data_IF_073823548633
#
_entry.id   IF_073823548633
#
_cell.length_a   1.000
_cell.length_b   1.000
_cell.length_c   1.000
_cell.angle_alpha   90.00
_cell.angle_beta   90.00
_cell.angle_gamma   90.00
#
_symmetry.space_group_name_H-M   'P 1'
#
loop_
_entity.id
_entity.type
_entity.pdbx_description
1 polymer ?
#
# COMPACT_ATOMS: atom_id res chain seq x y z
N UNK A 1 26.48 -17.18 33.34
CA UNK A 1 25.27 -16.70 32.66
C UNK A 1 24.85 -18.00 31.74
N UNK A 2 25.48 -18.95 31.32
CA UNK A 2 24.80 -20.22 30.95
C UNK A 2 23.77 -20.99 31.79
N UNK A 3 23.80 -21.48 33.05
CA UNK A 3 22.64 -22.29 34.15
C UNK A 3 21.30 -21.84 33.64
N UNK A 4 21.19 -20.02 34.04
CA UNK A 4 20.34 -19.00 34.16
C UNK A 4 19.00 -19.58 33.04
N UNK A 5 19.76 -19.37 31.91
CA UNK A 5 18.75 -19.76 30.62
C UNK A 5 17.91 -21.28 30.73
N UNK A 6 18.90 -22.09 30.82
CA UNK A 6 18.51 -23.85 31.00
C UNK A 6 17.53 -23.81 31.86
N UNK A 7 17.24 -22.93 33.03
CA UNK A 7 16.86 -23.27 34.09
C UNK A 7 15.17 -22.72 33.63
N UNK A 8 15.14 -21.53 33.18
CA UNK A 8 14.27 -21.14 32.92
C UNK A 8 13.38 -21.63 31.16
N UNK A 9 13.96 -22.26 30.25
CA UNK A 9 13.53 -22.95 29.44
C UNK A 9 12.92 -24.38 30.30
N UNK A 10 13.53 -25.63 30.97
CA UNK A 10 12.95 -26.16 31.97
C UNK A 10 11.92 -25.96 32.26
N UNK A 11 11.72 -24.50 33.72
CA UNK A 11 10.37 -24.16 33.64
C UNK A 11 9.13 -24.09 32.78
N UNK A 12 9.80 -23.70 31.57
CA UNK A 12 8.64 -23.60 30.54
C UNK A 12 8.19 -24.51 30.30
N UNK A 13 9.00 -25.22 29.93
CA UNK A 13 8.89 -26.71 29.81
C UNK A 13 7.60 -27.78 30.71
N UNK A 14 8.11 -27.68 31.47
CA UNK A 14 7.34 -27.85 32.98
C UNK A 14 5.88 -27.86 32.98
N UNK A 15 6.09 -26.09 33.20
CA UNK A 15 4.93 -25.90 33.10
C UNK A 15 3.60 -25.94 32.01
N UNK A 16 4.21 -25.77 30.52
CA UNK A 16 3.51 -25.90 29.39
C UNK A 16 2.86 -27.89 28.96
N UNK A 17 3.73 -28.39 29.88
CA UNK A 17 3.48 -30.02 29.95
C UNK A 17 2.19 -30.04 30.83
N UNK A 18 2.51 -29.42 32.27
CA UNK A 18 1.44 -29.32 33.36
C UNK A 18 0.02 -28.60 32.76
N UNK A 19 -0.09 -27.73 31.89
CA UNK A 19 -1.17 -27.11 31.27
C UNK A 19 -1.88 -28.10 30.70
N UNK A 20 -1.23 -28.72 30.10
CA UNK A 20 -2.04 -29.67 28.68
C UNK A 20 -2.16 -31.41 29.93
N UNK A 21 -2.25 -31.24 31.31
CA UNK A 21 -2.62 -32.69 31.65
C UNK A 21 -1.29 -33.57 31.52
N UNK A 22 -0.42 -33.28 30.97
CA UNK A 22 0.84 -34.61 30.85
C UNK A 22 1.53 -34.96 31.69
N UNK A 23 1.57 -36.17 32.17
CA UNK A 23 3.09 -36.57 32.88
C UNK A 23 4.39 -36.36 32.07
N UNK A 24 5.23 -36.48 32.78
CA UNK A 24 6.40 -36.82 32.45
C UNK A 24 6.47 -37.90 31.34
N UNK A 25 6.04 -39.21 31.70
CA UNK A 25 6.00 -39.98 30.66
C UNK A 25 5.68 -39.87 29.63
N UNK A 26 4.42 -39.30 29.56
CA UNK A 26 3.79 -39.46 28.47
C UNK A 26 4.41 -38.11 27.27
N UNK A 27 4.63 -37.42 27.78
CA UNK A 27 5.87 -35.94 26.70
C UNK A 27 6.69 -37.19 26.14
N UNK A 28 7.43 -38.06 27.37
CA UNK A 28 8.98 -38.97 26.90
C UNK A 28 8.23 -39.40 25.50
N UNK A 29 6.92 -40.53 25.76
CA UNK A 29 6.50 -41.12 24.68
C UNK A 29 6.27 -40.53 23.11
N UNK A 30 5.41 -39.43 23.55
CA UNK A 30 4.90 -38.60 22.42
C UNK A 30 6.68 -38.06 21.91
N UNK A 31 7.93 -38.16 22.51
CA UNK A 31 8.98 -37.35 21.88
C UNK A 31 9.83 -38.23 21.89
N UNK A 32 9.42 -39.46 21.23
CA UNK A 32 9.72 -41.33 21.32
C UNK A 32 11.65 -41.05 22.45
N UNK A 33 11.14 -40.29 23.88
CA UNK A 33 12.24 -40.26 24.69
C UNK A 33 12.50 -40.91 25.47
N UNK A 34 13.24 -40.92 27.37
CA UNK A 34 12.92 -41.38 28.22
C UNK A 34 12.35 -40.20 29.45
N UNK A 35 11.21 -40.91 29.88
CA UNK A 35 10.67 -40.09 31.56
C UNK A 35 11.93 -39.37 32.07
N UNK A 36 13.39 -39.75 32.18
CA UNK A 36 14.09 -39.73 32.88
C UNK A 36 14.73 -38.16 31.93
N UNK A 37 14.99 -37.85 30.90
CA UNK A 37 15.24 -37.55 29.93
C UNK A 37 14.96 -36.14 30.40
N UNK A 38 13.19 -36.05 30.21
CA UNK A 38 12.48 -35.28 30.38
C UNK A 38 12.44 -34.63 31.74
N UNK A 39 12.83 -35.31 32.94
CA UNK A 39 12.79 -34.91 33.99
C UNK A 39 14.37 -34.05 34.06
N UNK A 40 15.20 -34.29 33.12
CA UNK A 40 16.67 -33.40 33.32
C UNK A 40 16.50 -32.48 32.74
N UNK A 41 15.56 -32.30 31.41
CA UNK A 41 14.88 -31.21 30.99
C UNK A 41 14.86 -29.98 31.77
N UNK A 42 13.60 -30.60 32.33
CA UNK A 42 12.80 -29.67 33.12
C UNK A 42 13.45 -29.25 34.60
N UNK A 43 14.68 -29.75 34.93
CA UNK A 43 15.54 -29.13 35.87
C UNK A 43 16.27 -28.65 35.99
N UNK A 44 16.72 -28.33 33.97
CA UNK A 44 17.55 -27.19 33.13
C UNK A 44 19.25 -28.15 33.19
N UNK A 45 19.03 -29.70 33.40
CA UNK A 45 20.29 -30.14 33.65
C UNK A 45 20.84 -30.54 32.19
N UNK A 46 20.31 -30.45 31.44
CA UNK A 46 20.03 -30.90 29.54
C UNK A 46 20.28 -29.61 28.90
N UNK A 47 21.52 -30.01 28.11
CA UNK A 47 21.37 -29.25 26.14
C UNK A 47 20.53 -29.66 25.60
N UNK A 48 19.65 -28.63 25.22
CA UNK A 48 18.50 -29.17 23.92
C UNK A 48 18.97 -29.01 22.46
N UNK A 49 18.55 -29.47 21.93
CA UNK A 49 19.02 -28.87 20.06
C UNK A 49 18.05 -27.79 19.95
N UNK A 50 18.04 -26.88 18.74
CA UNK A 50 16.82 -26.36 18.10
C UNK A 50 15.50 -27.44 18.00
N UNK A 51 16.01 -28.37 17.21
CA UNK A 51 15.16 -29.63 17.07
C UNK A 51 14.15 -30.41 17.90
N UNK A 52 14.92 -30.40 18.92
CA UNK A 52 14.45 -30.58 20.12
C UNK A 52 13.43 -30.31 20.80
N UNK A 53 14.18 -28.76 21.12
CA UNK A 53 12.84 -27.49 21.78
C UNK A 53 11.41 -27.80 20.28
N UNK A 54 11.74 -27.59 19.25
CA UNK A 54 10.68 -27.63 18.32
C UNK A 54 9.70 -28.91 18.24
N UNK A 55 10.17 -29.86 18.26
CA UNK A 55 9.45 -31.07 19.01
C UNK A 55 8.75 -31.04 20.09
N UNK A 56 9.63 -30.44 21.10
CA UNK A 56 8.89 -30.43 22.36
C UNK A 56 7.80 -29.08 22.38
N UNK A 57 7.52 -28.05 21.33
CA UNK A 57 6.76 -27.25 21.42
C UNK A 57 5.91 -28.15 20.88
N UNK A 58 5.72 -28.10 19.43
CA UNK A 58 4.70 -29.04 18.87
C UNK A 58 3.85 -29.80 19.37
N UNK A 59 4.56 -31.01 20.61
CA UNK A 59 4.04 -31.94 21.48
C UNK A 59 2.89 -31.57 22.30
N UNK A 60 3.60 -30.16 22.82
CA UNK A 60 3.14 -28.99 23.99
C UNK A 60 2.11 -28.17 23.17
N UNK A 61 2.05 -28.12 22.00
CA UNK A 61 1.29 -26.97 21.66
C UNK A 61 1.65 -25.45 22.01
N UNK A 62 2.77 -25.54 22.62
CA UNK A 62 3.35 -24.30 22.77
C UNK A 62 4.85 -24.10 22.03
N UNK A 63 4.54 -22.39 21.84
CA UNK A 63 5.83 -21.52 21.40
C UNK A 63 6.45 -21.46 21.84
N UNK A 64 7.64 -22.67 22.03
CA UNK A 64 8.78 -22.58 22.92
C UNK A 64 10.14 -21.77 21.98
N UNK A 65 9.73 -22.42 20.80
CA UNK A 65 10.91 -21.86 20.38
C UNK A 65 10.45 -21.21 18.49
N UNK A 66 10.13 -19.86 18.56
CA UNK A 66 9.59 -19.72 17.02
C UNK A 66 10.52 -19.22 16.37
N UNK A 67 11.15 -19.85 14.93
CA UNK A 67 12.26 -19.28 14.13
C UNK A 67 10.80 -18.66 13.17
N UNK A 68 11.23 -17.20 13.40
CA UNK A 68 10.40 -16.12 12.50
C UNK A 68 9.20 -16.61 11.91
N UNK A 69 8.56 -15.89 13.12
CA UNK A 69 6.71 -15.34 12.93
C UNK A 69 6.36 -14.37 13.71
N UNK A 70 7.01 -13.92 14.59
CA UNK A 70 6.86 -12.97 15.62
C UNK A 70 6.76 -11.34 15.05
N UNK A 71 5.98 -10.94 15.97
CA UNK A 71 6.75 -9.62 15.53
C UNK A 71 7.76 -9.05 15.70
N UNK A 72 8.38 -8.23 13.99
CA UNK A 72 9.73 -8.07 14.27
C UNK A 72 9.28 -6.41 15.13
N UNK A 73 9.90 -6.60 16.06
CA UNK A 73 10.66 -5.58 17.25
C UNK A 73 12.01 -4.83 16.44
N UNK A 74 11.76 -3.46 16.09
CA UNK A 74 12.86 -3.18 15.79
C UNK A 74 13.73 -2.22 17.43
N UNK A 75 14.73 -2.35 17.50
CA UNK A 75 15.40 -1.75 18.31
C UNK A 75 15.97 -0.75 17.79
N UNK A 76 15.97 0.44 18.05
CA UNK A 76 16.30 1.90 18.24
C UNK A 76 17.78 2.25 19.11
N UNK A 77 18.77 2.63 18.95
CA UNK A 77 19.67 2.67 20.15
C UNK A 77 19.76 4.46 19.49
N UNK A 78 20.04 5.62 20.13
CA UNK A 78 19.97 6.52 20.05
C UNK A 78 21.06 7.51 21.33
N UNK A 79 21.97 8.27 21.31
CA UNK A 79 21.15 9.35 19.63
C UNK A 79 22.45 8.55 19.10
N UNK A 80 21.40 9.30 17.43
CA UNK A 80 22.72 8.98 16.20
C UNK A 80 22.35 10.05 15.30
N UNK A 81 23.74 10.37 14.47
CA UNK A 81 23.28 11.00 13.30
C UNK A 81 23.36 10.16 12.08
N UNK A 82 23.26 10.70 11.25
CA UNK A 82 22.77 10.34 9.60
C UNK A 82 23.82 10.85 8.80
N UNK A 83 24.52 10.31 7.64
CA UNK A 83 25.34 10.73 6.81
C UNK A 83 24.98 10.23 5.90
N UNK A 84 25.02 10.94 4.45
CA UNK A 84 25.37 10.19 2.94
C UNK A 84 24.04 10.83 2.24
N UNK A 85 23.48 10.22 1.20
CA UNK A 85 22.85 10.52 0.02
C UNK A 85 21.91 9.21 0.30
N UNK A 86 20.49 9.46 -0.19
CA UNK A 86 19.27 8.70 -0.39
C UNK A 86 18.60 9.00 -1.58
N UNK A 87 17.91 7.91 -2.55
CA UNK A 87 17.02 8.21 -3.41
C UNK A 87 15.70 8.37 -2.71
N UNK A 88 14.51 8.42 -3.27
CA UNK A 88 13.47 8.59 -2.82
C UNK A 88 12.77 7.66 -3.91
N UNK A 89 11.78 7.08 -3.32
CA UNK A 89 11.82 5.75 -4.48
C UNK A 89 9.90 6.44 -4.81
N UNK A 90 9.79 5.24 -5.48
CA UNK A 90 8.03 5.39 -6.50
C UNK A 90 6.88 5.14 -5.43
N UNK A 91 6.01 6.20 -5.56
CA UNK A 91 5.13 6.41 -4.88
C UNK A 91 4.09 4.74 -4.95
N UNK A 92 3.89 4.43 -3.30
CA UNK A 92 3.02 3.14 -3.17
C UNK A 92 1.99 3.35 -3.64
N UNK A 93 1.35 4.45 -3.25
CA UNK A 93 0.03 5.05 -3.83
C UNK A 93 -0.63 5.22 -4.85
N UNK A 94 0.66 5.36 -5.95
CA UNK A 94 -0.09 5.93 -7.61
C UNK A 94 0.69 4.26 -8.21
N UNK A 95 1.41 3.40 -7.15
CA UNK A 95 1.49 1.87 -7.78
C UNK A 95 0.09 1.05 -7.44
N UNK A 96 -0.26 1.35 -6.43
CA UNK A 96 -2.30 0.95 -6.23
C UNK A 96 -2.63 1.40 -7.09
N UNK A 97 -3.04 2.37 -7.73
CA UNK A 97 -3.50 3.11 -8.35
C UNK A 97 -3.57 2.52 -9.85
N UNK A 98 -2.85 2.40 -10.27
CA UNK A 98 -1.93 1.92 -11.54
C UNK A 98 -2.47 0.01 -11.57
N UNK A 99 -2.27 -0.30 -11.03
CA UNK A 99 -2.35 -1.78 -10.48
C UNK A 99 -3.71 -2.23 -10.66
N UNK A 100 -4.54 -1.31 -10.64
CA UNK A 100 -6.33 -1.39 -10.40
C UNK A 100 -6.46 -1.02 -12.01
N UNK A 101 -5.49 0.21 -12.45
CA UNK A 101 -5.79 0.77 -13.88
C UNK A 101 -5.61 -0.17 -14.79
N UNK A 102 -4.60 -1.05 -14.94
CA UNK A 102 -4.43 -2.04 -15.72
C UNK A 102 -5.16 -2.92 -16.23
N UNK A 103 -6.58 -2.97 -15.32
CA UNK A 103 -7.56 -4.30 -15.98
C UNK A 103 -8.83 -3.22 -16.95
N UNK A 104 -8.14 -1.70 -17.21
CA UNK A 104 -8.46 -1.02 -18.43
C UNK A 104 -7.67 -1.59 -19.95
N UNK A 105 -6.72 -1.75 -19.51
CA UNK A 105 -5.93 -2.39 -20.94
C UNK A 105 -6.22 -3.53 -21.23
N UNK A 106 -5.91 -4.19 -22.65
CA UNK A 106 -5.69 -5.37 -23.00
C UNK A 106 -4.49 -6.28 -23.22
N UNK A 107 -3.72 -5.08 -23.56
CA UNK A 107 -2.04 -5.37 -23.88
C UNK A 107 -1.20 -5.08 -22.44
N UNK A 108 -0.06 -5.34 -23.00
CA UNK A 108 0.66 -5.73 -21.71
C UNK A 108 1.52 -4.31 -20.91
N UNK A 109 0.82 -3.91 -20.00
CA UNK A 109 1.40 -3.12 -18.96
C UNK A 109 2.87 -3.53 -18.28
N UNK A 110 3.56 -2.43 -18.60
CA UNK A 110 5.08 -3.35 -17.87
C UNK A 110 5.29 -1.44 -16.25
N UNK A 111 4.84 -1.51 -15.43
CA UNK A 111 5.37 -0.45 -14.77
C UNK A 111 6.43 -0.57 -13.89
N UNK A 112 7.41 0.29 -14.24
CA UNK A 112 8.88 0.44 -13.08
C UNK A 112 8.86 0.64 -11.70
N UNK A 113 10.05 0.08 -11.84
CA UNK A 113 10.07 0.31 -9.56
C UNK A 113 8.53 -0.10 -8.95
N UNK A 114 7.87 -0.57 -9.12
CA UNK A 114 6.91 -0.90 -8.26
C UNK A 114 6.97 -1.32 -6.80
N UNK A 115 7.11 -0.65 -5.22
CA UNK A 115 7.08 -1.16 -4.64
C UNK A 115 6.53 -2.44 -3.86
N UNK A 116 7.63 -3.24 -3.77
CA UNK A 116 7.40 -4.77 -3.18
C UNK A 116 6.58 -4.58 -1.63
N UNK A 117 5.56 -4.24 -1.51
CA UNK A 117 5.14 -4.27 -0.06
C UNK A 117 3.68 -4.84 0.09
N UNK A 118 3.29 -6.09 1.49
CA UNK A 118 1.92 -6.70 1.23
C UNK A 118 0.95 -5.85 0.47
N UNK A 119 0.60 -4.50 0.56
CA UNK A 119 -0.90 -4.00 -0.08
C UNK A 119 -0.59 -4.53 -1.52
N UNK A 120 0.41 -4.31 -2.14
CA UNK A 120 0.91 -4.59 -3.92
C UNK A 120 0.73 -5.49 -3.80
N UNK A 121 1.31 -6.53 -3.53
CA UNK A 121 1.53 -8.68 -3.48
C UNK A 121 -0.22 -8.83 -3.31
N UNK A 122 -0.76 -8.04 -2.11
CA UNK A 122 -2.21 -8.96 -2.17
C UNK A 122 -3.23 -8.24 -3.45
N UNK A 123 -3.10 -7.29 -3.94
CA UNK A 123 -3.39 -6.80 -5.32
C UNK A 123 -2.89 -7.52 -6.35
N UNK A 124 -1.57 -8.47 -6.24
CA UNK A 124 -1.20 -8.93 -7.48
C UNK A 124 -1.72 -10.39 -7.41
N UNK A 125 -2.25 -10.91 -6.12
CA UNK A 125 -2.62 -12.27 -5.44
C UNK A 125 -4.02 -12.09 -6.00
N UNK A 126 -4.60 -11.15 -6.43
CA UNK A 126 -6.26 -10.92 -6.71
C UNK A 126 -6.32 -10.52 -8.05
N UNK A 127 -5.21 -9.60 -8.68
CA UNK A 127 -5.37 -10.00 -10.48
C UNK A 127 -4.56 -11.03 -10.63
N UNK A 128 -3.89 -11.79 -10.23
CA UNK A 128 -3.75 -13.36 -10.57
C UNK A 128 -4.40 -14.31 -10.51
N UNK A 129 -5.63 -14.22 -9.42
CA UNK A 129 -6.79 -14.99 -9.30
C UNK A 129 -8.11 -14.37 -10.32
N UNK A 130 -7.99 -13.54 -11.20
CA UNK A 130 -8.76 -12.84 -12.00
C UNK A 130 -8.40 -13.41 -13.59
N UNK A 131 -7.17 -14.28 -13.73
CA UNK A 131 -6.05 -14.75 -14.55
C UNK A 131 -5.30 -14.25 -14.86
N UNK A 132 -5.26 -12.77 -14.32
CA UNK A 132 -4.04 -11.87 -15.14
C UNK A 132 -2.66 -12.22 -14.81
N UNK A 133 -1.74 -12.40 -15.97
CA UNK A 133 -0.39 -12.63 -15.77
C UNK A 133 0.25 -11.40 -14.87
N UNK A 134 1.14 -12.03 -13.83
CA UNK A 134 2.08 -10.73 -13.13
C UNK A 134 3.24 -10.93 -13.10
N UNK A 135 4.32 -10.41 -13.85
CA UNK A 135 5.37 -11.15 -13.40
C UNK A 135 7.07 -10.18 -13.21
N UNK A 136 7.48 -10.32 -12.00
CA UNK A 136 8.67 -9.38 -11.65
C UNK A 136 9.45 -9.74 -12.86
N UNK A 137 10.01 -8.74 -13.35
CA UNK A 137 11.28 -8.87 -14.78
C UNK A 137 12.69 -8.78 -14.15
N UNK A 138 13.15 -7.86 -12.72
CA UNK A 138 14.17 -7.54 -12.38
C UNK A 138 14.71 -7.89 -11.05
N UNK A 139 15.74 -6.91 -10.37
CA UNK A 139 15.58 -6.60 -9.17
C UNK A 139 15.53 -5.30 -8.83
N UNK A 140 15.22 -4.57 -9.86
CA UNK A 140 14.53 -2.72 -9.54
C UNK A 140 13.00 -2.96 -9.34
N UNK A 141 12.52 -3.77 -9.42
CA UNK A 141 11.15 -4.20 -8.87
C UNK A 141 10.48 -3.57 -10.11
N UNK A 142 10.64 -3.94 -11.34
CA UNK A 142 9.92 -3.77 -13.01
C UNK A 142 8.72 -4.90 -12.70
N UNK A 143 7.72 -4.87 -13.15
CA UNK A 143 6.44 -5.79 -13.13
C UNK A 143 5.64 -5.56 -14.44
N UNK A 144 5.39 -6.81 -15.07
CA UNK A 144 5.25 -6.89 -15.76
C UNK A 144 3.51 -7.46 -15.82
N UNK A 145 2.62 -6.85 -16.61
CA UNK A 145 0.89 -7.41 -15.83
C UNK A 145 0.42 -7.22 -17.75
N UNK A 146 -0.18 -8.83 -17.79
CA UNK A 146 -0.46 -9.08 -19.37
C UNK A 146 -1.88 -10.00 -18.56
N UNK A 147 -2.67 -9.04 -18.74
CA UNK A 147 -4.76 -9.38 -18.48
C UNK A 147 -5.01 -10.57 -19.66
N UNK A 148 -5.59 -11.61 -19.43
CA UNK A 148 -6.02 -12.62 -20.03
C UNK A 148 -7.13 -11.73 -21.32
N UNK A 149 -7.96 -12.18 -22.46
CA UNK A 149 -9.10 -11.97 -23.37
C UNK A 149 -10.14 -11.51 -22.22
N UNK A 150 -10.86 -12.84 -21.10
CA UNK A 150 -11.58 -12.98 -20.48
C UNK A 150 -11.07 -13.18 -19.28
N UNK A 151 -11.54 -12.18 -18.19
CA UNK A 151 -11.49 -12.12 -16.46
C UNK A 151 -12.44 -13.20 -15.71
N UNK A 152 -11.57 -14.21 -15.01
CA UNK A 152 -12.24 -15.28 -14.19
C UNK A 152 -12.66 -14.49 -12.80
N UNK A 153 -13.78 -13.83 -12.79
CA UNK A 153 -14.35 -13.52 -12.05
C UNK A 153 -15.06 -13.66 -10.81
N UNK A 154 -15.47 -15.21 -11.54
CA UNK A 154 -15.99 -16.75 -10.63
C UNK A 154 -14.99 -16.93 -9.44
N UNK A 155 -13.73 -16.67 -9.98
CA UNK A 155 -12.41 -17.38 -9.03
C UNK A 155 -11.39 -16.34 -8.65
N UNK A 156 -12.17 -14.97 -7.95
CA UNK A 156 -11.17 -14.34 -7.23
C UNK A 156 -11.00 -14.52 -6.03
N UNK A 157 -9.64 -14.24 -5.69
CA UNK A 157 -9.36 -14.89 -4.07
C UNK A 157 -9.49 -13.87 -3.09
N UNK A 158 -10.86 -14.57 -2.23
CA UNK A 158 -11.36 -13.51 -1.03
C UNK A 158 -10.58 -13.04 -0.28
N UNK A 159 -9.33 -14.34 0.12
CA UNK A 159 -8.50 -13.71 1.42
C UNK A 159 -7.87 -12.58 0.79
N UNK A 160 -7.41 -12.72 -0.17
CA UNK A 160 -6.74 -11.35 -0.38
C UNK A 160 -7.32 -10.18 -0.60
N UNK A 161 -8.38 -10.51 -1.45
CA UNK A 161 -9.34 -9.43 -1.49
C UNK A 161 -9.90 -8.78 -0.18
N UNK A 162 -10.02 -9.43 0.89
CA UNK A 162 -10.33 -8.70 2.30
C UNK A 162 -9.43 -7.90 3.24
N UNK A 163 -8.11 -8.42 2.62
CA UNK A 163 -7.14 -7.81 3.41
C UNK A 163 -6.84 -6.61 2.70
N UNK A 164 -7.20 -6.32 2.11
CA UNK A 164 -7.02 -4.96 1.15
C UNK A 164 -8.08 -4.34 0.92
N UNK A 165 -7.86 -2.66 1.32
CA UNK A 165 -9.04 -1.51 1.31
C UNK A 165 -9.44 -1.46 -0.45
N UNK A 166 -8.01 -1.26 -1.14
CA UNK A 166 -8.06 -0.85 -2.53
C UNK A 166 -8.91 -1.72 -3.39
N UNK A 167 -8.99 -3.43 -2.96
CA UNK A 167 -9.82 -3.79 -3.94
C UNK A 167 -11.46 -3.00 -4.41
N UNK A 168 -11.83 -1.85 -3.54
CA UNK A 168 -12.94 -1.31 -4.04
C UNK A 168 -12.98 -0.53 -5.25
N UNK A 169 -11.54 -0.49 -6.24
CA UNK A 169 -11.01 0.24 -6.65
C UNK A 169 -11.32 -0.37 -8.06
N UNK A 170 -11.46 -1.78 -7.90
CA UNK A 170 -11.70 -2.77 -9.22
C UNK A 170 -13.15 -2.22 -9.88
N UNK A 171 -13.99 -1.57 -9.31
CA UNK A 171 -15.22 -1.50 -9.31
C UNK A 171 -15.09 -0.38 -11.04
N UNK A 172 -14.40 0.67 -10.34
CA UNK A 172 -14.07 1.61 -12.14
C UNK A 172 -13.58 0.56 -13.19
N UNK A 173 -12.88 -0.36 -13.50
CA UNK A 173 -12.33 -1.12 -14.84
C UNK A 173 -13.08 -2.17 -15.06
N UNK A 174 -13.88 -2.96 -13.63
CA UNK A 174 -14.37 -4.09 -13.98
C UNK A 174 -15.93 -3.76 -14.50
N UNK A 175 -16.55 -2.63 -14.49
CA UNK A 175 -17.50 -1.93 -15.15
C UNK A 175 -17.53 -2.22 -16.83
N UNK A 176 -16.53 -2.01 -17.40
CA UNK A 176 -16.27 -2.57 -18.39
C UNK A 176 -16.09 -3.59 -18.84
N UNK A 177 -15.55 -4.74 -18.03
CA UNK A 177 -15.40 -6.34 -18.35
C UNK A 177 -16.67 -7.32 -18.05
N UNK A 178 -17.74 -6.61 -17.33
CA UNK A 178 -18.71 -7.79 -17.26
C UNK A 178 -19.76 -6.47 -16.85
N UNK A 179 -21.18 -7.28 -17.22
CA UNK A 179 -22.51 -6.54 -16.67
C UNK A 179 -22.76 -7.11 -14.79
N UNK A 180 -22.34 -8.00 -14.71
CA UNK A 180 -22.78 -8.41 -13.24
C UNK A 180 -21.30 -9.10 -12.89
N UNK A 181 -20.72 -8.76 -11.55
CA UNK A 181 -19.77 -9.36 -10.77
C UNK A 181 -19.92 -9.11 -9.44
N UNK A 182 -19.13 -9.71 -8.45
CA UNK A 182 -18.74 -9.70 -7.24
C UNK A 182 -17.70 -9.14 -6.70
N UNK A 183 -16.88 -8.34 -5.82
CA UNK A 183 -15.97 -8.32 -4.97
C UNK A 183 -16.48 -8.35 -3.95
N UNK A 184 -15.41 -9.46 -3.12
CA UNK A 184 -15.07 -9.19 -1.54
C UNK A 184 -15.36 -7.84 -0.57
N UNK A 185 -15.48 -7.95 0.34
CA UNK A 185 -15.74 -6.81 1.38
C UNK A 185 -14.62 -6.95 1.93
N UNK A 186 -13.92 -5.90 1.52
CA UNK A 186 -12.37 -5.34 2.64
C UNK A 186 -13.10 -4.97 3.51
N UNK A 187 -12.90 -5.66 4.94
CA UNK A 187 -13.62 -5.45 6.39
C UNK A 187 -12.52 -3.70 7.03
N UNK A 188 -13.83 -3.35 7.93
CA UNK A 188 -13.64 -1.95 8.19
C UNK A 188 -11.93 -1.50 8.77
N UNK A 189 -11.91 -0.12 8.67
CA UNK A 189 -10.50 0.34 9.43
C UNK A 189 -11.04 0.20 11.03
N UNK A 190 -10.07 0.30 11.98
CA UNK A 190 -9.91 1.19 12.77
C UNK A 190 -9.74 2.53 13.32
N UNK A 191 -9.16 2.90 12.40
CA UNK A 191 -9.51 4.50 11.68
C UNK A 191 -10.29 4.93 10.97
N UNK A 192 -11.51 4.65 12.06
CA UNK A 192 -12.81 5.37 11.89
C UNK A 192 -13.91 4.42 10.62
N UNK A 193 -15.24 5.02 10.08
CA UNK A 193 -15.82 4.19 9.29
C UNK A 193 -15.83 5.28 8.21
N UNK A 194 -15.45 4.94 7.74
CA UNK A 194 -15.25 5.12 5.52
C UNK A 194 -15.87 4.41 5.14
N UNK A 195 -17.40 5.38 4.71
CA UNK A 195 -18.50 4.59 4.33
C UNK A 195 -17.74 4.34 2.38
N UNK A 196 -18.29 3.34 1.88
CA UNK A 196 -18.08 3.16 0.84
C UNK A 196 -18.54 3.93 -0.69
N UNK A 197 -20.26 4.58 0.07
CA UNK A 197 -20.71 5.60 -0.97
C UNK A 197 -20.58 6.57 -1.68
N UNK A 198 -19.05 7.07 -1.53
CA UNK A 198 -18.71 8.09 -2.53
C UNK A 198 -18.22 7.53 -3.47
N UNK A 199 -17.61 6.24 -3.14
CA UNK A 199 -17.09 5.22 -4.96
C UNK A 199 -18.74 5.06 -5.48
N UNK A 200 -19.59 4.67 -4.98
CA UNK A 200 -20.93 4.07 -5.80
C UNK A 200 -21.59 5.70 -5.91
N UNK A 201 -21.73 6.82 -5.63
CA UNK A 201 -22.04 7.64 -6.29
C UNK A 201 -21.40 8.44 -7.26
N UNK A 202 -19.87 8.63 -7.34
CA UNK A 202 -18.83 8.30 -8.47
C UNK A 202 -19.19 7.62 -9.54
N UNK A 203 -18.89 6.22 -9.58
CA UNK A 203 -19.65 5.76 -10.53
C UNK A 203 -21.10 4.92 -10.90
N UNK A 204 -21.89 5.56 -9.98
CA UNK A 204 -23.44 5.52 -10.44
C UNK A 204 -24.19 6.28 -12.12
N UNK A 205 -23.29 7.21 -12.22
CA UNK A 205 -23.27 7.75 -13.77
C UNK A 205 -23.17 6.74 -14.57
N UNK A 206 -22.27 6.17 -14.72
CA UNK A 206 -22.14 5.10 -15.40
C UNK A 206 -22.33 4.02 -15.61
N UNK A 207 -23.98 3.74 -14.73
CA UNK A 207 -24.45 3.07 -14.37
C UNK A 207 -24.57 1.55 -13.87
N UNK A 208 -23.40 1.92 -12.90
CA UNK A 208 -22.91 0.84 -11.97
C UNK A 208 -23.70 1.11 -11.08
N UNK A 209 -24.77 -0.15 -10.02
CA UNK A 209 -25.15 -0.18 -9.16
C UNK A 209 -24.56 -1.20 -8.28
N UNK A 210 -24.48 -0.68 -6.99
CA UNK A 210 -23.58 -1.80 -6.11
C UNK A 210 -24.54 -2.05 -4.81
N UNK A 211 -25.04 -3.36 -4.73
CA UNK A 211 -25.05 -3.28 -3.55
C UNK A 211 -24.76 -4.67 -2.72
N UNK A 212 -24.35 -3.78 -1.13
CA UNK A 212 -23.49 -4.27 0.23
C UNK A 212 -24.13 -5.61 0.73
N UNK A 213 -23.89 -6.96 0.49
CA UNK A 213 -24.49 -7.78 1.37
C UNK A 213 -23.51 -8.90 1.80
N UNK A 214 -23.66 -9.43 2.77
CA UNK A 214 -23.13 -10.28 3.55
C UNK A 214 -21.77 -10.79 3.41
N UNK A 215 -20.65 -9.70 3.25
CA UNK A 215 -19.03 -9.46 3.28
C UNK A 215 -19.02 -9.35 2.18
N UNK A 216 -19.33 -8.78 1.06
CA UNK A 216 -19.42 -8.86 -0.59
C UNK A 216 -20.17 -7.75 -1.16
N UNK A 217 -19.30 -6.70 -2.05
CA UNK A 217 -19.95 -6.24 -3.20
C UNK A 217 -20.84 -6.91 -4.11
N UNK A 218 -22.24 -6.72 -4.60
CA UNK A 218 -22.74 -7.32 -5.88
C UNK A 218 -22.97 -5.97 -6.44
N UNK A 219 -22.20 -5.86 -7.87
CA UNK A 219 -22.26 -5.02 -8.89
C UNK A 219 -23.19 -5.76 -9.67
N UNK A 220 -23.91 -4.72 -10.45
CA UNK A 220 -24.27 -4.86 -12.00
C UNK A 220 -24.56 -3.19 -12.52
N UNK A 221 -24.10 -3.89 -13.79
CA UNK A 221 -23.97 -2.51 -14.86
C UNK A 221 -25.19 -2.38 -15.53
N UNK A 222 -25.51 -1.30 -16.26
CA UNK A 222 -26.69 -0.95 -16.97
C UNK A 222 -26.25 0.23 -18.32
N UNK A 223 -25.93 -0.52 -18.95
CA UNK A 223 -25.32 -0.19 -20.53
C UNK A 223 -25.83 1.32 -21.27
N UNK A 224 -27.28 1.04 -20.62
CA UNK A 224 -28.02 1.75 -21.34
C UNK A 224 -27.95 3.56 -20.32
N UNK A 225 -27.16 3.36 -19.29
CA UNK A 225 -27.05 4.85 -18.49
C UNK A 225 -25.65 5.47 -18.78
N UNK A 226 -25.98 6.13 -19.24
CA UNK A 226 -25.01 7.20 -19.44
C UNK A 226 -24.58 8.36 -18.84
N UNK A 227 -23.05 9.00 -18.60
CA UNK A 227 -23.02 10.47 -17.78
C UNK A 227 -24.01 11.34 -18.71
N UNK A 228 -24.92 11.48 -18.35
CA UNK A 228 -25.80 13.33 -18.74
C UNK A 228 -25.40 14.53 -18.45
N UNK A 229 -24.35 14.38 -17.32
CA UNK A 229 -24.00 15.98 -16.37
C UNK A 229 -22.72 15.86 -15.91
N UNK A 230 -21.91 16.85 -15.51
CA UNK A 230 -20.79 16.35 -14.79
C UNK A 230 -21.00 15.53 -13.65
N UNK A 231 -20.00 14.66 -13.13
CA UNK A 231 -20.06 14.08 -11.86
C UNK A 231 -19.44 14.75 -10.89
N UNK A 232 -20.17 15.19 -10.29
CA UNK A 232 -19.72 16.04 -9.03
C UNK A 232 -19.37 14.65 -7.46
N UNK A 233 -18.33 14.57 -7.30
CA UNK A 233 -17.75 14.09 -6.02
C UNK A 233 -17.72 14.89 -4.57
N UNK A 234 -18.86 14.08 -3.87
CA UNK A 234 -19.27 15.38 -2.52
C UNK A 234 -18.25 14.66 -1.17
N UNK A 235 -16.96 13.71 -1.91
CA UNK A 235 -15.85 14.15 -0.98
C UNK A 235 -14.76 13.62 -2.16
N UNK A 236 -13.76 14.68 -1.67
CA UNK A 236 -12.45 14.57 -2.43
C UNK A 236 -11.70 13.75 -1.77
N UNK A 237 -11.82 12.48 -2.07
CA UNK A 237 -11.22 10.98 -2.31
C UNK A 237 -10.32 10.86 -3.37
N UNK A 238 -9.17 10.73 -2.62
CA UNK A 238 -8.02 10.52 -3.65
C UNK A 238 -8.62 8.93 -4.87
N UNK A 239 -9.07 8.05 -4.10
CA UNK A 239 -9.31 6.76 -4.31
C UNK A 239 -10.80 6.89 -5.23
N UNK A 240 -11.65 7.71 -4.67
CA UNK A 240 -12.87 8.00 -5.11
C UNK A 240 -12.60 8.82 -6.95
N UNK A 241 -12.08 9.78 -6.80
CA UNK A 241 -11.41 10.23 -8.00
C UNK A 241 -10.60 9.31 -9.04
N UNK A 242 -9.83 8.34 -8.54
CA UNK A 242 -9.70 7.24 -9.59
C UNK A 242 -10.49 6.54 -9.93
N UNK A 243 -11.06 5.84 -9.30
CA UNK A 243 -12.19 5.35 -10.03
C UNK A 243 -13.16 5.74 -10.82
N UNK A 244 -13.57 6.55 -10.36
CA UNK A 244 -14.16 7.69 -11.36
C UNK A 244 -13.34 8.19 -13.16
N UNK A 245 -12.42 8.09 -12.45
CA UNK A 245 -10.83 8.52 -13.97
C UNK A 245 -10.76 7.11 -14.59
N UNK A 246 -10.85 5.71 -13.75
CA UNK A 246 -10.60 4.58 -14.55
C UNK A 246 -12.12 4.13 -15.44
N UNK A 247 -13.30 4.35 -15.09
CA UNK A 247 -14.66 4.08 -14.84
C UNK A 247 -14.96 5.26 -16.30
N UNK A 248 -14.19 6.78 -16.26
CA UNK A 248 -14.58 7.56 -17.47
C UNK A 248 -13.61 7.13 -18.95
N UNK A 249 -12.38 6.92 -18.54
CA UNK A 249 -11.51 6.63 -19.04
C UNK A 249 -11.88 5.23 -20.61
N UNK A 250 -12.44 4.53 -20.33
CA UNK A 250 -13.29 3.06 -21.14
C UNK A 250 -14.58 3.84 -21.41
N UNK A 251 -15.17 4.85 -21.42
CA UNK A 251 -16.65 5.40 -21.78
C UNK A 251 -16.38 6.40 -22.62
N UNK A 252 -16.81 5.89 -24.22
CA UNK A 252 -16.88 6.59 -25.37
C UNK A 252 -17.49 8.14 -24.90
N UNK A 253 -16.48 9.06 -25.34
CA UNK A 253 -17.12 10.44 -25.00
C UNK A 253 -16.25 11.11 -23.82
N UNK A 254 -16.80 12.32 -23.84
CA UNK A 254 -16.63 13.25 -22.54
C UNK A 254 -16.98 13.38 -21.23
N UNK A 255 -16.91 13.38 -20.31
CA UNK A 255 -17.32 13.03 -18.92
C UNK A 255 -16.46 13.96 -18.16
N UNK A 256 -17.08 15.11 -17.21
CA UNK A 256 -16.54 15.56 -16.59
C UNK A 256 -16.86 15.52 -14.65
N UNK A 257 -15.56 15.55 -14.56
CA UNK A 257 -15.85 15.01 -12.60
C UNK A 257 -15.10 16.31 -12.56
N UNK A 258 -15.59 17.02 -11.31
CA UNK A 258 -15.69 18.27 -10.42
C UNK A 258 -15.44 17.84 -9.36
N UNK A 259 -14.55 18.68 -8.50
CA UNK A 259 -14.50 17.85 -6.60
C UNK A 259 -13.24 16.96 -6.69
N UNK A 260 -12.68 16.58 -8.26
CA UNK A 260 -11.99 15.92 -7.93
C UNK A 260 -10.37 16.06 -7.24
N UNK A 261 -10.02 15.01 -6.78
CA UNK A 261 -8.61 14.95 -5.98
C UNK A 261 -7.14 15.37 -7.01
N UNK A 262 -6.47 15.89 -6.39
CA UNK A 262 -5.28 16.74 -7.41
C UNK A 262 -3.92 16.26 -7.02
N UNK A 263 -4.49 15.38 -6.23
CA UNK A 263 -3.15 14.33 -5.45
C UNK A 263 -2.24 13.61 -6.07
N UNK A 264 -0.86 13.59 -6.05
CA UNK A 264 0.13 12.84 -7.06
C UNK A 264 -0.17 11.85 -7.45
N UNK A 265 -0.99 10.76 -6.63
CA UNK A 265 -1.72 9.11 -7.11
C UNK A 265 -2.48 9.57 -8.26
N UNK A 266 -3.69 10.87 -7.99
CA UNK A 266 -4.48 11.07 -9.20
C UNK A 266 -3.55 11.24 -10.66
N UNK A 267 -2.77 12.48 -10.12
CA UNK A 267 -2.21 12.55 -11.14
C UNK A 267 -1.34 11.87 -12.05
N UNK A 268 -0.81 10.87 -11.47
CA UNK A 268 -0.07 9.71 -12.20
C UNK A 268 -0.82 8.56 -12.58
N UNK A 269 -2.46 8.61 -12.38
CA UNK A 269 -3.14 7.64 -13.09
C UNK A 269 -3.37 8.67 -14.08
N UNK A 270 -3.84 9.57 -14.25
CA UNK A 270 -4.41 10.59 -15.36
C UNK A 270 -2.82 10.50 -16.40
N UNK A 271 -2.10 10.72 -15.81
CA UNK A 271 -0.43 10.48 -17.06
C UNK A 271 -0.35 8.51 -17.80
N UNK A 272 -0.62 8.24 -16.97
CA UNK A 272 -0.71 6.46 -17.46
C UNK A 272 -1.31 6.80 -18.35
N UNK A 273 -3.23 7.04 -17.81
CA UNK A 273 -4.08 7.02 -19.29
C UNK A 273 -3.93 7.93 -20.50
N UNK A 274 -2.88 8.65 -20.38
CA UNK A 274 -2.75 9.25 -21.32
C UNK A 274 -1.90 8.61 -21.84
N UNK A 275 -0.90 7.87 -21.47
CA UNK A 275 -0.35 6.92 -22.15
C UNK A 275 -0.99 5.83 -22.69
N UNK A 276 -2.13 5.51 -22.24
CA UNK A 276 -2.76 4.69 -23.09
C UNK A 276 -3.87 5.10 -24.16
N UNK A 277 -3.57 6.44 -24.19
CA UNK A 277 -4.32 7.17 -25.39
C UNK A 277 -5.63 8.30 -25.21
N UNK A 278 -5.99 7.73 -23.48
CA UNK A 278 -7.14 8.58 -23.27
C UNK A 278 -7.13 9.86 -23.17
N UNK A 279 -7.65 10.89 -23.30
CA UNK A 279 -6.96 12.30 -23.45
C UNK A 279 -7.96 12.89 -21.94
N UNK A 280 -7.02 13.34 -21.07
CA UNK A 280 -7.30 14.26 -19.60
C UNK A 280 -6.60 15.15 -19.37
N UNK A 281 -7.80 15.89 -19.75
CA UNK A 281 -7.21 17.59 -19.24
C UNK A 281 -7.53 18.09 -17.78
N UNK A 282 -7.46 18.91 -17.50
CA UNK A 282 -7.11 19.83 -16.10
C UNK A 282 -6.44 19.00 -14.96
N UNK A 283 -5.60 18.24 -15.58
CA UNK A 283 -4.53 17.22 -14.37
C UNK A 283 -4.46 18.49 -13.42
N UNK A 284 -4.07 18.06 -11.82
CA UNK A 284 -3.54 18.80 -10.84
C UNK A 284 -4.71 19.74 -10.22
N UNK A 285 -5.87 19.93 -11.33
CA UNK A 285 -6.78 20.71 -10.83
C UNK A 285 -8.20 20.07 -10.26
N UNK A 286 -8.85 20.94 -9.33
CA UNK A 286 -10.52 20.02 -9.06
C UNK A 286 -11.15 19.55 -10.06
N UNK A 287 -11.07 19.92 -11.27
CA UNK A 287 -11.96 19.79 -12.65
C UNK A 287 -11.26 19.21 -13.77
N UNK A 288 -11.94 17.62 -14.21
CA UNK A 288 -10.75 16.90 -14.75
C UNK A 288 -12.05 17.02 -16.17
N UNK A 289 -11.67 16.95 -17.43
CA UNK A 289 -12.31 16.72 -18.64
C UNK A 289 -11.77 15.66 -19.10
N UNK A 290 -12.57 14.16 -19.32
CA UNK A 290 -11.68 12.83 -20.05
C UNK A 290 -12.72 12.71 -20.81
N UNK A 291 -12.00 12.45 -22.11
CA UNK A 291 -12.41 11.95 -23.21
C UNK A 291 -11.85 10.50 -23.72
N UNK A 292 -13.38 9.62 -23.19
CA UNK A 292 -12.64 7.99 -22.93
C UNK A 292 -12.83 7.30 -24.34
N UNK A 293 -11.71 6.07 -24.50
CA UNK A 293 -11.93 5.31 -25.45
C UNK A 293 -12.87 4.15 -25.16
N UNK A 294 -13.37 3.55 -26.78
CA UNK A 294 -14.17 2.14 -26.59
C UNK A 294 -13.28 0.79 -26.48
N UNK A 295 -12.23 1.38 -26.54
CA UNK A 295 -11.13 0.10 -26.18
C UNK A 295 -9.85 0.50 -26.26
N UNK A 296 -8.81 -0.26 -24.78
CA UNK A 296 -7.63 -0.04 -24.85
C UNK A 296 -6.79 -1.12 -24.91
N UNK A 297 -6.13 -1.74 -26.28
CA UNK A 297 -5.03 -2.87 -26.06
C UNK A 297 -3.83 -2.23 -27.20
N UNK A 298 -3.07 -1.57 -26.05
CA UNK A 298 -1.82 -1.22 -26.31
C UNK A 298 -0.76 -1.60 -25.20
N UNK A 299 0.28 -1.73 -25.91
CA UNK A 299 1.55 -2.18 -25.12
C UNK A 299 2.11 -0.86 -24.62
N UNK A 300 2.12 -1.19 -22.82
CA UNK A 300 2.89 1.00 -22.07
C UNK A 300 3.89 -0.12 -21.53
N UNK A 301 5.00 1.36 -21.21
CA UNK A 301 5.43 1.35 -20.51
C UNK A 301 5.63 2.53 -19.80
N UNK A 302 5.40 2.35 -18.21
CA UNK A 302 5.17 3.38 -17.41
C UNK A 302 5.82 3.43 -16.18
N UNK A 303 6.48 4.74 -15.50
CA UNK A 303 7.43 4.55 -14.08
C UNK A 303 6.40 6.12 -13.54
N UNK A 304 6.26 4.94 -12.41
CA UNK A 304 5.09 5.92 -11.28
C UNK A 304 6.00 7.02 -10.47
N UNK A 305 5.83 8.22 -10.64
CA UNK A 305 6.28 9.78 -9.44
C UNK A 305 7.04 9.09 -8.04
N UNK A 306 7.77 9.84 -7.78
CA UNK A 306 8.58 9.36 -6.44
C UNK A 306 7.15 10.03 -5.34
N UNK A 307 7.38 9.22 -4.12
CA UNK A 307 6.70 8.72 -3.29
C UNK A 307 7.03 10.36 -2.32
N UNK A 308 6.19 11.44 -1.95
CA UNK A 308 6.19 12.33 -1.54
C UNK A 308 6.20 12.42 0.05
N UNK A 309 5.65 11.00 0.51
CA UNK A 309 5.59 10.89 1.88
C UNK A 309 6.94 9.92 2.19
N UNK A 310 7.71 9.15 1.80
CA UNK A 310 9.24 8.26 2.00
C UNK A 310 10.00 9.34 1.91
N UNK A 311 9.58 10.76 1.07
CA UNK A 311 10.74 12.07 1.18
C UNK A 311 10.13 13.02 2.73
N UNK A 312 9.26 13.03 2.99
CA UNK A 312 8.99 13.68 4.48
C UNK A 312 9.19 12.96 5.53
N UNK A 313 9.06 11.31 5.50
CA UNK A 313 9.97 10.76 6.29
C UNK A 313 11.48 10.69 6.45
N UNK A 314 12.33 10.78 5.67
CA UNK A 314 13.51 10.96 5.32
C UNK A 314 14.17 12.16 5.74
N UNK A 315 13.40 13.37 5.85
CA UNK A 315 13.26 14.71 5.97
C UNK A 315 13.28 15.01 7.49
N UNK A 316 12.45 14.40 8.62
CA UNK A 316 11.85 14.01 9.58
C UNK A 316 12.89 13.19 10.56
N UNK A 317 13.69 12.37 9.59
CA UNK A 317 14.58 11.45 10.79
C UNK A 317 15.97 12.65 10.29
N UNK A 318 15.76 13.02 9.20
CA UNK A 318 17.13 14.16 9.43
C UNK A 318 17.40 15.52 10.36
N UNK A 319 15.95 15.93 10.88
CA UNK A 319 15.52 17.08 11.72
C UNK A 319 15.65 16.55 12.65
N UNK A 320 15.14 15.75 13.29
CA UNK A 320 15.47 14.55 14.62
C UNK A 320 16.51 14.43 14.90
N UNK A 321 17.89 13.74 14.23
CA UNK A 321 19.03 13.69 14.45
C UNK A 321 19.73 15.14 14.46
N UNK A 322 19.55 15.79 13.53
CA UNK A 322 20.15 17.19 13.39
C UNK A 322 21.37 16.83 13.06
N UNK A 323 20.95 15.89 11.49
CA UNK A 323 21.49 15.25 10.47
C UNK A 323 21.99 16.47 9.17
N UNK A 324 22.92 16.31 8.58
CA UNK A 324 22.89 16.45 7.45
C UNK A 324 23.04 15.30 6.32
N UNK A 325 21.87 15.03 5.46
CA UNK A 325 21.85 13.99 4.37
C UNK A 325 21.65 14.95 3.17
N UNK A 326 21.56 14.12 2.01
CA UNK A 326 20.99 14.64 0.72
C UNK A 326 19.87 13.36 0.31
N UNK A 327 18.43 13.94 0.56
CA UNK A 327 17.46 13.12 -0.25
C UNK A 327 17.27 13.60 -1.83
N UNK A 328 17.66 12.67 -2.71
CA UNK A 328 17.38 12.79 -4.03
C UNK A 328 16.03 12.70 -4.61
N UNK A 329 15.86 13.29 -5.45
CA UNK A 329 14.79 13.20 -6.26
C UNK A 329 13.40 13.17 -5.26
N UNK A 330 13.52 14.40 -4.68
CA UNK A 330 12.16 15.15 -3.68
C UNK A 330 10.86 15.38 -4.83
N UNK A 331 9.78 14.90 -4.92
CA UNK A 331 8.70 15.25 -5.73
C UNK A 331 8.17 16.51 -5.24
N UNK A 332 8.70 17.55 -5.35
CA UNK A 332 8.17 18.78 -4.99
C UNK A 332 7.53 19.55 -4.74
N UNK A 333 6.25 19.56 -6.16
CA UNK A 333 5.48 20.23 -5.94
C UNK A 333 4.36 19.58 -4.27
N UNK A 334 4.34 18.49 -4.04
CA UNK A 334 3.57 17.52 -2.93
C UNK A 334 4.31 17.67 -1.90
N UNK A 335 5.51 18.73 -1.73
CA UNK A 335 6.15 18.73 -0.61
C UNK A 335 6.35 20.12 -0.39
N UNK A 336 5.76 21.42 -1.10
CA UNK A 336 5.70 22.69 -0.99
C UNK A 336 5.72 23.53 0.16
N UNK A 337 4.39 22.93 0.43
CA UNK A 337 3.58 23.26 1.76
C UNK A 337 4.28 22.78 3.10
N UNK A 338 5.00 21.60 2.88
CA UNK A 338 5.64 20.75 4.38
C UNK A 338 6.59 21.48 4.52
N UNK A 339 7.77 21.89 3.25
CA UNK A 339 8.67 22.92 3.44
C UNK A 339 8.62 24.12 3.86
N UNK A 340 7.57 24.55 3.66
CA UNK A 340 7.24 26.11 3.68
C UNK A 340 6.81 26.48 5.39
N UNK A 341 6.28 25.16 6.25
CA UNK A 341 5.95 25.60 7.31
C UNK A 341 7.16 24.73 8.36
N UNK A 342 8.20 24.07 7.76
CA UNK A 342 9.27 23.87 8.03
C UNK A 342 10.21 25.34 8.01
N UNK A 343 10.63 25.57 7.03
CA UNK A 343 11.27 26.88 6.74
C UNK A 343 10.73 27.85 8.10
N UNK A 344 9.24 28.12 8.51
CA UNK A 344 8.94 29.07 9.15
C UNK A 344 9.34 28.51 10.48
N UNK A 345 9.07 27.32 10.73
CA UNK A 345 9.74 26.69 11.98
C UNK A 345 11.20 26.60 12.38
N UNK A 346 11.72 27.21 11.67
CA UNK A 346 13.41 27.14 11.59
C UNK A 346 14.54 26.20 10.85
N UNK A 347 13.84 25.32 10.22
CA UNK A 347 14.82 24.36 9.48
C UNK A 347 15.23 24.54 7.96
N UNK A 348 16.32 24.41 7.51
CA UNK A 348 16.93 25.08 7.09
C UNK A 348 17.61 23.31 6.05
N UNK A 349 17.52 23.84 4.91
CA UNK A 349 18.23 22.83 3.81
C UNK A 349 18.71 23.83 2.31
N UNK A 350 19.27 22.97 1.85
CA UNK A 350 19.87 23.72 0.01
C UNK A 350 18.55 22.63 -1.02
N UNK A 351 18.63 23.24 -1.73
CA UNK A 351 17.90 22.81 -3.00
C UNK A 351 18.24 22.68 -4.06
N UNK A 352 18.68 21.74 -5.09
CA UNK A 352 18.95 21.63 -6.32
C UNK A 352 18.08 22.42 -7.37
N UNK A 353 18.81 22.34 -8.72
CA UNK A 353 17.65 23.05 -9.52
C UNK A 353 16.58 21.85 -9.63
N UNK A 354 15.60 22.60 -10.25
CA UNK A 354 14.68 21.61 -10.74
C UNK A 354 14.79 20.20 -12.13
N UNK A 355 14.35 19.62 -11.94
CA UNK A 355 14.19 18.39 -13.02
C UNK A 355 13.29 17.58 -13.04
N UNK A 356 12.74 16.35 -14.27
CA UNK A 356 11.41 15.67 -14.50
C UNK A 356 11.75 14.38 -13.82
N UNK A 357 10.62 13.76 -13.50
CA UNK A 357 10.56 12.32 -12.93
C UNK A 357 10.48 11.19 -14.55
N UNK A 358 10.44 10.19 -14.09
CA UNK A 358 10.54 9.47 -15.58
C UNK A 358 9.35 9.40 -16.16
N UNK A 359 7.74 9.57 -15.06
CA UNK A 359 6.78 9.73 -15.78
C UNK A 359 6.60 11.58 -17.07
N UNK A 360 7.57 11.83 -17.10
CA UNK A 360 7.69 13.08 -17.92
C UNK A 360 7.06 14.59 -17.05
N UNK A 361 6.13 14.33 -16.16
CA UNK A 361 5.60 15.63 -15.37
C UNK A 361 5.76 15.82 -14.27
N UNK A 362 6.33 14.96 -13.09
CA UNK A 362 6.65 15.72 -11.81
C UNK A 362 7.73 16.12 -11.65
N UNK A 363 7.60 17.63 -11.49
CA UNK A 363 8.77 18.22 -11.03
C UNK A 363 9.77 17.57 -9.43
N UNK A 364 10.96 17.22 -9.85
CA UNK A 364 11.73 16.54 -8.67
C UNK A 364 12.90 18.03 -8.14
N UNK A 365 13.21 17.74 -6.76
CA UNK A 365 14.44 18.32 -6.74
C UNK A 365 15.67 17.49 -5.56
N UNK A 366 16.67 17.44 -5.45
CA UNK A 366 17.76 17.11 -4.36
C UNK A 366 17.54 18.60 -3.24
N UNK A 367 17.38 17.68 -2.27
CA UNK A 367 17.09 18.41 -0.59
C UNK A 367 18.31 18.11 0.39
N UNK A 368 19.37 19.08 0.05
CA UNK A 368 20.48 18.98 1.35
C UNK A 368 20.01 19.49 2.54
N UNK A 369 19.68 18.61 3.59
CA UNK A 369 19.26 18.72 5.18
C UNK A 369 20.35 19.61 5.43
N UNK A 370 20.60 20.56 6.52
CA UNK A 370 21.75 21.54 7.34
C UNK A 370 20.75 20.89 8.56
N UNK A 371 21.97 20.70 9.85
CA UNK A 371 21.55 21.26 10.87
C UNK A 371 20.73 22.20 11.84
N UNK A 372 19.34 22.14 11.89
CA UNK A 372 18.87 23.66 12.25
C UNK A 372 18.04 23.47 13.97
N UNK A 373 17.59 24.33 14.46
CA UNK A 373 16.90 24.23 15.59
C UNK A 373 15.09 24.94 15.17
N UNK A 374 14.51 23.76 15.30
CA UNK A 374 12.93 24.53 14.91
C UNK A 374 12.37 24.40 16.06
N UNK A 375 11.55 25.93 16.18
CA UNK A 375 10.08 26.38 16.58
C UNK A 375 9.37 25.70 16.88
N UNK A 376 8.24 25.56 17.54
CA UNK A 376 6.97 25.40 17.42
C UNK A 376 6.56 26.34 16.79
N UNK A 377 5.43 25.94 15.82
CA UNK A 377 4.19 26.77 14.73
C UNK A 377 3.72 27.69 15.62
N UNK A 378 3.21 29.05 15.42
CA UNK A 378 2.05 29.58 16.21
C UNK A 378 0.89 29.22 15.94
N UNK A 379 0.48 29.02 14.64
CA UNK A 379 -0.48 28.58 14.26
C UNK A 379 -0.16 26.88 14.19
N UNK A 380 -1.91 26.56 14.28
CA UNK A 380 -2.43 25.08 14.40
C UNK A 380 -2.09 24.10 13.03
N UNK A 381 -0.80 23.03 12.75
CA UNK A 381 -0.64 22.50 11.97
C UNK A 381 -1.75 21.94 11.50
N UNK A 382 -2.66 21.42 10.38
CA UNK A 382 -3.91 20.50 10.69
C UNK A 382 -3.98 20.15 9.21
N UNK A 383 -4.17 18.81 8.55
CA UNK A 383 -4.36 18.79 6.92
C UNK A 383 -5.45 19.16 6.38
N UNK A 384 -5.46 19.89 5.19
CA UNK A 384 -6.33 20.14 4.13
C UNK A 384 -6.11 19.18 2.64
N UNK A 385 -6.79 18.77 1.94
CA UNK A 385 -6.70 18.15 0.38
C UNK A 385 -5.49 18.99 -0.35
N UNK A 386 -4.69 18.41 -1.21
CA UNK A 386 -4.00 18.76 -2.13
C UNK A 386 -4.51 20.37 -2.69
N UNK A 387 -3.82 21.49 -3.24
CA UNK A 387 -2.49 21.82 -2.31
C UNK A 387 -2.02 21.68 -0.75
N UNK A 388 -3.24 21.60 -0.23
CA UNK A 388 -2.56 21.94 1.67
C UNK A 388 -1.83 20.79 1.44
N UNK A 389 -1.24 21.05 2.80
CA UNK A 389 -0.62 20.10 3.38
C UNK A 389 -1.40 18.55 3.87
N UNK A 390 -0.80 17.36 3.12
CA UNK A 390 -0.92 15.93 2.85
C UNK A 390 -0.95 15.65 4.79
N UNK A 391 -2.34 14.73 4.87
CA UNK A 391 -3.12 14.28 5.70
C UNK A 391 -1.73 12.88 6.68
N UNK A 392 -0.97 12.11 5.28
CA UNK A 392 0.27 10.94 5.85
C UNK A 392 0.75 11.80 6.19
N UNK A 393 1.49 13.46 6.07
CA UNK A 393 2.60 13.91 6.54
C UNK A 393 2.60 14.80 7.98
N UNK A 394 0.97 14.61 8.00
CA UNK A 394 0.78 15.19 9.60
C UNK A 394 1.68 14.64 10.50
N UNK A 395 1.58 13.26 10.93
CA UNK A 395 2.33 12.65 11.90
C UNK A 395 4.04 12.81 11.90
N UNK A 396 4.74 13.47 10.92
CA UNK A 396 5.78 13.84 10.86
C UNK A 396 5.99 15.23 11.40
N UNK A 397 5.03 16.10 11.79
CA UNK A 397 4.75 17.28 12.49
C UNK A 397 5.02 17.33 13.93
#
# INVERSE_FOLDING_TARGET
MSEGYKNRIGNLIRDARKHRGLTQHQLADLLGTSQSAINRIEKGHQNLSLEMLARIGAALDSEIVALGAGPTHLRITGPTTLSGEIDVKTSKNAGVALLCATLLNRGRTTLRKVARIEEVNRLIEVLTSLGVQCRWLNDDNDLEIVPPPELDLDHVDAEAARRTRSIIMFLGPLLHRADVFQLPYAGGCDLGTRTVEPHMAALRPFGLEVKATDGSYHASVNRAIEPSRPIVLTERGDTVTENALMAAALHPGTTVIRNASSNYMVQDLCFYLQRLGVRVEGVGTTTLTVTGLADIDVDVDYAPSEDPIEAMSLLAAAIVTKSSITIRRVPIEFLEIELALLEEMGFHYDRSEEYVAQNGHTRLVDITTRPSELHAPLDKIHPMPFPGLNIDNLPFF
#
